data_IF_871000800231
#
_entry.id   IF_871000800231
#
_cell.length_a   1.000
_cell.length_b   1.000
_cell.length_c   1.000
_cell.angle_alpha   90.00
_cell.angle_beta   90.00
_cell.angle_gamma   90.00
#
_symmetry.space_group_name_H-M   'P 1'
#
loop_
_entity.id
_entity.type
_entity.pdbx_description
1 polymer ?
#
# COMPACT_ATOMS: atom_id res chain seq x y z
N UNK A 1 5.32 12.73 -8.81
CA UNK A 1 5.92 12.25 -7.08
C UNK A 1 6.42 13.56 -6.82
N UNK A 2 6.30 13.98 -5.85
CA UNK A 2 6.49 15.04 -4.89
C UNK A 2 7.44 14.92 -3.56
N UNK A 3 8.28 14.96 -3.42
CA UNK A 3 8.98 14.95 -2.26
C UNK A 3 9.47 15.63 -1.72
N UNK A 4 9.92 15.23 0.25
CA UNK A 4 9.95 16.16 1.30
C UNK A 4 10.55 15.26 2.35
N UNK A 5 10.44 16.54 3.07
CA UNK A 5 10.96 15.72 4.46
C UNK A 5 9.69 15.14 5.32
N UNK A 6 10.06 13.63 5.64
CA UNK A 6 8.84 12.96 6.35
C UNK A 6 7.65 12.91 5.62
N UNK A 7 7.88 12.92 4.50
CA UNK A 7 6.53 12.58 3.71
C UNK A 7 6.84 13.04 1.98
N UNK A 8 5.94 12.27 1.37
CA UNK A 8 5.81 12.34 -0.12
C UNK A 8 4.01 12.52 -0.93
N UNK A 9 4.34 13.55 -2.01
CA UNK A 9 2.62 13.27 -2.52
C UNK A 9 3.16 12.77 -3.70
N UNK A 10 1.99 12.22 -4.49
CA UNK A 10 1.42 11.77 -5.87
C UNK A 10 0.51 12.26 -6.33
N UNK A 11 0.60 12.49 -7.81
CA UNK A 11 -0.46 13.32 -8.56
C UNK A 11 -0.20 12.57 -9.62
N UNK A 12 -1.54 11.94 -10.52
CA UNK A 12 -1.56 11.23 -11.75
C UNK A 12 -3.08 11.57 -12.14
N UNK A 13 -3.48 11.68 -13.87
CA UNK A 13 -4.42 12.31 -14.34
C UNK A 13 -5.57 10.79 -14.26
N UNK A 14 -6.69 11.15 -14.27
CA UNK A 14 -7.76 10.05 -13.47
C UNK A 14 -8.61 10.83 -14.96
N UNK A 15 -9.83 10.07 -14.92
CA UNK A 15 -10.88 10.23 -15.92
C UNK A 15 -10.53 11.02 -17.55
N UNK A 16 -9.72 10.52 -17.55
CA UNK A 16 -9.11 10.36 -19.55
C UNK A 16 -8.48 12.64 -19.26
N UNK A 17 -7.92 12.51 -18.09
CA UNK A 17 -7.26 13.63 -17.79
C UNK A 17 -8.24 14.94 -17.44
N UNK A 18 -9.18 14.73 -16.95
CA UNK A 18 -10.47 15.68 -16.43
C UNK A 18 -9.90 15.85 -15.19
N UNK A 19 -9.46 14.46 -14.61
CA UNK A 19 -9.58 14.97 -13.39
C UNK A 19 -7.86 14.59 -12.96
N UNK A 20 -7.78 14.80 -11.97
CA UNK A 20 -6.16 14.59 -11.05
C UNK A 20 -6.26 13.85 -9.52
N UNK A 21 -6.04 12.88 -9.27
CA UNK A 21 -5.93 12.14 -8.10
C UNK A 21 -4.62 12.19 -7.86
N UNK A 22 -4.78 12.94 -6.31
CA UNK A 22 -3.83 13.31 -4.84
C UNK A 22 -3.58 12.11 -4.12
N UNK A 23 -2.74 11.68 -3.70
CA UNK A 23 -2.21 10.89 -2.68
C UNK A 23 -1.06 12.12 -2.02
N UNK A 24 -1.38 11.48 -0.82
CA UNK A 24 -0.18 12.87 0.36
C UNK A 24 0.22 11.14 1.00
N UNK A 25 1.12 11.75 1.58
CA UNK A 25 1.23 10.85 2.70
C UNK A 25 2.68 11.02 3.48
N UNK A 26 2.19 10.66 4.63
CA UNK A 26 3.05 11.33 5.49
C UNK A 26 3.24 10.29 6.96
N UNK A 27 4.21 10.52 7.51
CA UNK A 27 4.65 9.81 9.25
C UNK A 27 4.13 9.80 10.03
N UNK A 28 3.96 9.83 11.28
CA UNK A 28 3.24 9.48 12.47
C UNK A 28 3.74 8.55 12.88
N UNK A 29 4.45 9.03 14.34
CA UNK A 29 4.68 7.69 15.62
C UNK A 29 3.66 7.40 16.27
N UNK A 30 2.67 8.36 16.30
CA UNK A 30 1.22 7.78 17.44
C UNK A 30 0.83 6.81 16.55
N UNK A 31 0.53 5.95 17.53
CA UNK A 31 -0.52 4.66 16.75
C UNK A 31 -2.07 5.30 16.17
N UNK A 32 -2.57 4.48 15.28
CA UNK A 32 -3.63 4.52 14.66
C UNK A 32 -4.49 4.61 15.52
N UNK A 33 -5.48 5.85 15.81
CA UNK A 33 -6.57 5.54 17.09
C UNK A 33 -7.60 4.63 17.05
N UNK A 34 -8.28 4.25 15.47
CA UNK A 34 -9.40 3.40 15.52
C UNK A 34 -9.08 1.74 15.33
N UNK A 35 -9.49 1.11 16.28
CA UNK A 35 -8.85 -0.05 15.98
C UNK A 35 -10.01 -1.03 15.20
N UNK A 36 -11.05 -0.65 14.42
CA UNK A 36 -11.85 -0.97 13.62
C UNK A 36 -11.54 -0.60 12.29
N UNK A 37 -11.72 0.90 12.14
CA UNK A 37 -11.44 1.20 10.57
C UNK A 37 -10.08 1.70 10.21
N UNK A 38 -9.66 1.66 9.44
CA UNK A 38 -8.01 2.00 8.73
C UNK A 38 -8.47 3.22 8.01
N UNK A 39 -9.79 3.81 8.12
CA UNK A 39 -10.02 5.27 7.28
C UNK A 39 -10.75 6.36 8.23
N UNK A 40 -10.34 7.33 8.00
CA UNK A 40 -11.18 8.73 8.50
C UNK A 40 -11.42 9.84 7.48
N UNK A 41 -12.36 10.56 7.70
CA UNK A 41 -12.06 11.82 7.31
C UNK A 41 -11.73 12.64 7.93
N UNK A 42 -11.48 13.48 7.11
CA UNK A 42 -10.49 15.23 7.29
C UNK A 42 -10.64 16.10 6.51
N UNK A 43 -10.74 16.92 7.08
CA UNK A 43 -11.22 17.96 6.55
C UNK A 43 -9.99 18.63 5.33
N UNK A 44 -10.16 19.46 4.35
CA UNK A 44 -9.10 19.80 3.25
C UNK A 44 -8.00 20.49 3.89
N UNK A 45 -8.48 21.06 5.36
CA UNK A 45 -7.78 21.96 5.73
C UNK A 45 -7.28 21.32 6.59
N UNK A 46 -6.90 20.32 7.53
CA UNK A 46 -5.80 19.20 7.68
C UNK A 46 -4.99 19.05 6.89
N UNK A 47 -5.23 18.69 5.73
CA UNK A 47 -3.93 18.64 4.58
C UNK A 47 -3.14 19.70 4.67
N UNK A 48 -3.68 20.81 4.36
CA UNK A 48 -2.88 22.19 4.09
C UNK A 48 -2.41 22.68 5.50
N UNK A 49 -2.94 22.22 6.80
CA UNK A 49 -2.52 22.36 7.89
C UNK A 49 -1.03 21.66 7.94
N UNK A 50 -1.10 20.24 7.86
CA UNK A 50 0.40 19.54 7.55
C UNK A 50 1.05 19.36 6.79
N UNK A 51 0.97 20.14 5.43
CA UNK A 51 1.75 20.43 4.65
C UNK A 51 2.24 21.53 4.82
N UNK A 52 2.09 23.03 5.46
CA UNK A 52 2.28 23.89 5.11
C UNK A 52 4.09 24.44 5.23
N UNK A 53 4.40 23.89 5.89
CA UNK A 53 5.94 23.72 5.62
C UNK A 53 6.26 23.32 4.03
N UNK A 54 5.39 22.72 3.38
CA UNK A 54 5.90 22.31 2.06
C UNK A 54 5.72 23.39 0.37
N UNK A 55 6.38 22.94 -0.35
CA UNK A 55 6.35 24.08 -1.80
C UNK A 55 5.22 24.77 -2.00
N UNK A 56 5.35 26.36 -2.29
CA UNK A 56 3.88 26.85 -2.86
C UNK A 56 2.55 26.11 -3.59
N UNK A 57 3.40 25.22 -4.65
CA UNK A 57 2.99 24.30 -5.28
C UNK A 57 2.67 23.10 -4.78
N UNK A 58 2.56 22.37 -4.09
CA UNK A 58 1.96 21.22 -2.98
C UNK A 58 0.70 22.01 -2.08
N UNK A 59 0.70 22.93 -1.69
CA UNK A 59 -0.44 23.76 -0.97
C UNK A 59 -1.09 24.13 -1.63
N UNK A 60 -0.76 24.71 -2.93
CA UNK A 60 -1.85 25.03 -3.90
C UNK A 60 -2.63 23.80 -4.71
N UNK A 61 -1.97 22.59 -5.07
CA UNK A 61 -2.94 21.06 -5.17
C UNK A 61 -3.52 21.02 -4.21
N UNK A 62 -3.37 20.79 -2.67
CA UNK A 62 -4.57 20.74 -1.83
C UNK A 62 -5.59 21.53 -1.98
N UNK A 63 -4.86 22.79 -2.36
CA UNK A 63 -6.21 24.11 -2.53
C UNK A 63 -7.10 23.89 -3.49
N UNK A 64 -7.41 22.96 -4.32
CA UNK A 64 -7.57 22.92 -5.81
C UNK A 64 -8.95 21.38 -5.37
N UNK A 65 -8.13 20.66 -4.29
CA UNK A 65 -9.28 19.29 -3.78
C UNK A 65 -10.82 19.86 -3.82
N UNK A 66 -11.31 19.13 -4.55
CA UNK A 66 -13.29 19.05 -4.23
C UNK A 66 -13.79 18.56 -3.32
N UNK A 67 -13.75 19.46 -2.12
CA UNK A 67 -14.08 18.98 -1.15
C UNK A 67 -13.38 18.54 0.16
N UNK A 68 -13.46 17.67 1.20
CA UNK A 68 -12.71 17.18 2.12
C UNK A 68 -12.08 15.74 1.96
N UNK A 69 -10.88 15.53 2.37
CA UNK A 69 -10.30 14.37 2.23
C UNK A 69 -10.85 13.23 2.88
N UNK A 70 -10.02 11.40 2.27
CA UNK A 70 -9.64 10.86 3.40
C UNK A 70 -8.39 10.80 4.09
N UNK A 71 -8.48 10.44 5.26
CA UNK A 71 -7.32 9.66 6.02
C UNK A 71 -7.18 8.16 5.91
N UNK A 72 -5.82 8.17 5.19
CA UNK A 72 -5.80 5.92 5.15
C UNK A 72 -4.71 5.97 5.94
N UNK A 73 -4.40 4.52 7.14
CA UNK A 73 -3.45 4.49 7.60
C UNK A 73 -3.44 2.52 6.62
N UNK A 74 -2.20 2.98 6.62
CA UNK A 74 -1.25 2.40 5.47
C UNK A 74 -0.61 0.85 6.60
N UNK A 75 -0.99 -0.23 6.60
CA UNK A 75 -0.37 -0.96 7.62
C UNK A 75 0.39 -1.79 6.50
N UNK A 76 0.99 -2.78 7.06
CA UNK A 76 1.74 -3.79 6.45
C UNK A 76 1.45 -5.01 7.47
N UNK A 77 2.61 -6.00 7.06
CA UNK A 77 2.89 -7.41 8.09
C UNK A 77 4.42 -7.12 8.40
N UNK A 78 5.42 -6.40 8.06
CA UNK A 78 6.70 -6.25 8.24
C UNK A 78 7.01 -6.65 10.07
N UNK A 79 6.73 -6.16 10.96
CA UNK A 79 6.95 -6.48 12.15
C UNK A 79 6.54 -7.99 12.45
N UNK A 80 5.84 -8.86 12.06
CA UNK A 80 5.20 -9.75 12.25
C UNK A 80 4.91 -10.63 10.67
N UNK A 81 6.15 -10.87 9.97
CA UNK A 81 5.60 -11.86 8.78
C UNK A 81 5.68 -13.37 9.17
N UNK A 82 4.65 -13.62 8.54
CA UNK A 82 4.85 -15.34 8.28
C UNK A 82 5.49 -16.21 8.40
N UNK A 83 6.01 -17.09 9.16
CA UNK A 83 6.84 -17.87 9.17
C UNK A 83 7.04 -19.17 7.75
N UNK A 84 5.68 -19.23 7.54
CA UNK A 84 6.16 -20.14 6.04
C UNK A 84 4.27 -19.44 5.48
N UNK A 85 4.43 -19.94 4.36
CA UNK A 85 2.79 -19.19 3.53
C UNK A 85 2.14 -20.98 2.71
N UNK A 86 2.63 -22.08 3.43
CA UNK A 86 2.22 -23.09 3.14
C UNK A 86 1.73 -24.05 4.48
N UNK A 87 0.92 -24.76 4.79
CA UNK A 87 1.42 -25.98 5.82
C UNK A 87 -0.17 -27.36 5.49
N UNK A 88 0.31 -28.47 5.19
CA UNK A 88 -0.44 -29.43 4.45
C UNK A 88 -1.19 -29.00 3.29
N UNK A 89 -1.93 -29.32 3.85
CA UNK A 89 -3.42 -28.06 2.69
C UNK A 89 -3.68 -27.01 2.51
N UNK A 90 -2.80 -26.30 3.07
CA UNK A 90 -3.64 -24.97 3.80
C UNK A 90 -2.53 -23.85 2.98
N UNK A 91 -2.94 -22.90 2.00
CA UNK A 91 -1.53 -21.90 1.96
C UNK A 91 -2.35 -20.46 2.13
N UNK A 92 -1.67 -19.25 2.09
CA UNK A 92 -1.52 -18.45 1.97
C UNK A 92 -1.10 -17.42 1.17
N UNK A 93 -1.89 -16.40 0.19
CA UNK A 93 -1.57 -16.16 -0.64
C UNK A 93 -1.83 -14.64 -0.53
N UNK A 94 -1.09 -13.39 -1.61
CA UNK A 94 -1.19 -12.53 -1.73
C UNK A 94 -1.29 -11.83 -0.07
N UNK A 95 -2.07 -10.41 -0.08
CA UNK A 95 -2.29 -9.41 1.34
C UNK A 95 -2.00 -10.23 2.34
N UNK A 96 -2.94 -11.47 2.90
CA UNK A 96 -2.44 -12.65 3.41
C UNK A 96 -1.80 -13.20 4.14
N UNK A 97 -0.36 -13.29 3.22
CA UNK A 97 1.09 -13.71 2.97
C UNK A 97 2.11 -12.84 3.26
N UNK A 98 1.38 -11.85 2.60
CA UNK A 98 2.66 -10.36 2.30
C UNK A 98 2.18 -8.77 1.80
N UNK A 99 0.83 -8.67 2.66
CA UNK A 99 0.43 -7.24 2.52
C UNK A 99 1.38 -6.09 3.16
N UNK A 100 2.09 -5.51 1.95
CA UNK A 100 3.06 -4.43 2.14
C UNK A 100 2.65 -2.81 2.00
N UNK A 101 3.20 -1.89 2.33
CA UNK A 101 2.89 -0.50 2.24
C UNK A 101 2.83 -0.08 0.59
N UNK A 102 2.21 0.70 0.54
CA UNK A 102 1.74 1.23 -0.78
C UNK A 102 3.05 1.97 -1.59
N UNK A 103 3.88 1.99 -1.28
CA UNK A 103 4.95 2.97 -1.59
C UNK A 103 5.67 2.54 -3.13
N UNK A 104 5.56 1.09 -3.41
CA UNK A 104 6.39 0.58 -4.69
C UNK A 104 5.22 0.51 -5.39
N UNK A 105 3.63 0.32 -5.12
CA UNK A 105 2.83 -0.12 -5.91
C UNK A 105 2.45 -1.62 -6.38
N UNK A 106 3.82 -2.21 -6.28
CA UNK A 106 3.70 -3.94 -6.69
C UNK A 106 2.94 -5.24 -5.99
N UNK A 107 1.68 -4.91 -4.49
CA UNK A 107 1.44 -5.84 -4.43
C UNK A 107 0.34 -6.76 -4.86
N UNK A 108 -0.28 -6.15 -5.78
CA UNK A 108 -1.49 -6.22 -6.46
C UNK A 108 -0.88 -7.08 -7.63
N UNK A 109 0.32 -7.18 -7.80
CA UNK A 109 1.23 -7.84 -9.08
C UNK A 109 1.76 -9.13 -8.40
N UNK A 110 2.14 -8.95 -7.12
CA UNK A 110 2.75 -9.88 -6.72
C UNK A 110 1.62 -11.04 -5.90
N UNK A 111 0.26 -10.43 -5.46
CA UNK A 111 -1.17 -11.62 -5.62
C UNK A 111 -1.43 -12.16 -6.45
N UNK A 112 -1.10 -11.58 -8.03
CA UNK A 112 -1.76 -12.15 -9.35
C UNK A 112 -0.19 -13.22 -9.36
N UNK A 113 0.76 -12.87 -9.09
CA UNK A 113 1.84 -14.00 -9.54
C UNK A 113 1.84 -15.20 -8.49
N UNK A 114 1.42 -14.80 -7.28
CA UNK A 114 0.66 -16.24 -6.20
C UNK A 114 -0.39 -16.92 -6.26
N UNK A 115 -1.85 -16.44 -7.03
CA UNK A 115 -2.61 -16.68 -7.67
C UNK A 115 -2.20 -17.84 -9.14
N UNK A 116 -1.11 -17.33 -9.54
CA UNK A 116 -0.68 -18.30 -10.96
C UNK A 116 -0.10 -19.47 -10.45
N UNK A 117 0.82 -19.10 -9.40
CA UNK A 117 1.55 -20.64 -9.03
C UNK A 117 1.22 -21.25 -8.02
N UNK A 118 -0.11 -21.44 -7.71
CA UNK A 118 -1.12 -21.64 -6.83
C UNK A 118 -1.80 -23.05 -7.47
N UNK A 119 -2.40 -22.10 -8.91
CA UNK A 119 -3.02 -22.75 -9.75
C UNK A 119 -2.06 -23.90 -10.33
N UNK A 120 -1.09 -23.27 -10.73
CA UNK A 120 0.02 -24.42 -11.38
C UNK A 120 0.50 -25.48 -10.45
N UNK A 121 0.66 -25.26 -9.71
CA UNK A 121 0.56 -26.44 -8.27
C UNK A 121 -0.54 -27.16 -7.97
N UNK A 122 -2.12 -26.91 -8.21
CA UNK A 122 -2.93 -27.74 -8.03
C UNK A 122 -2.67 -29.24 -9.02
N UNK A 123 -2.78 -30.32 -8.16
CA UNK A 123 -2.20 -31.07 -8.51
C UNK A 123 -1.02 -32.19 -7.99
N UNK A 124 -0.18 -30.82 -7.73
CA UNK A 124 1.47 -31.05 -7.27
C UNK A 124 1.59 -30.93 -6.06
N UNK A 125 3.19 -31.38 -5.75
CA UNK A 125 3.53 -30.63 -4.32
C UNK A 125 3.63 -29.58 -4.26
N UNK A 126 2.13 -28.62 -3.81
CA UNK A 126 2.22 -26.87 -3.24
C UNK A 126 3.39 -26.62 -1.76
N UNK A 127 3.60 -27.04 -1.61
CA UNK A 127 4.86 -26.98 -0.48
C UNK A 127 6.12 -26.38 -1.13
N UNK A 128 6.56 -27.29 -2.09
CA UNK A 128 7.33 -27.84 -3.03
C UNK A 128 7.65 -26.50 -3.88
N UNK A 129 6.57 -25.69 -4.56
CA UNK A 129 6.30 -24.60 -5.60
C UNK A 129 6.70 -23.67 -4.58
N UNK A 130 5.91 -23.52 -3.46
CA UNK A 130 6.22 -21.94 -2.55
C UNK A 130 7.28 -22.03 -2.35
N UNK A 131 8.14 -22.98 -1.84
CA UNK A 131 9.23 -22.73 -1.13
C UNK A 131 10.32 -22.67 -2.09
N UNK A 132 10.32 -23.01 -3.43
CA UNK A 132 10.97 -22.69 -4.59
C UNK A 132 10.95 -21.38 -4.93
N UNK A 133 9.91 -20.98 -5.06
CA UNK A 133 9.40 -19.63 -5.68
C UNK A 133 9.98 -18.47 -4.49
N UNK A 134 10.09 -18.82 -2.96
CA UNK A 134 10.59 -17.84 -2.19
C UNK A 134 11.86 -17.57 -1.93
N UNK A 135 12.46 -19.05 -2.49
CA UNK A 135 14.12 -19.06 -2.50
C UNK A 135 14.61 -18.29 -3.46
N UNK A 136 13.93 -18.45 -5.05
CA UNK A 136 14.32 -17.35 -5.74
C UNK A 136 13.85 -16.44 -5.89
N UNK A 137 12.89 -15.94 -4.90
CA UNK A 137 12.35 -14.16 -4.73
C UNK A 137 14.39 -13.57 -3.44
N UNK A 138 14.69 -14.23 -3.12
CA UNK A 138 15.47 -13.51 -2.33
C UNK A 138 16.88 -13.91 -2.78
N UNK A 139 17.43 -14.22 -4.29
CA UNK A 139 18.35 -13.97 -5.19
C UNK A 139 18.21 -12.57 -6.22
N UNK A 140 17.24 -11.95 -5.92
CA UNK A 140 17.14 -10.96 -7.26
C UNK A 140 17.44 -9.64 -5.96
#
# INVERSE_FOLDING_TARGET
MHLGRDGHGLTFPDDKGETINVVALTRTKEGWPDPNYSTRAAAKQDALNGYACWSKNIIHIFSLLNGDADIWAIFDILDHPPTTHAQKRKIIIGNAAHAISSHHVSGAGSDVEDSTLSAEGVGGDIEKIVTEAHERSEKI
#
